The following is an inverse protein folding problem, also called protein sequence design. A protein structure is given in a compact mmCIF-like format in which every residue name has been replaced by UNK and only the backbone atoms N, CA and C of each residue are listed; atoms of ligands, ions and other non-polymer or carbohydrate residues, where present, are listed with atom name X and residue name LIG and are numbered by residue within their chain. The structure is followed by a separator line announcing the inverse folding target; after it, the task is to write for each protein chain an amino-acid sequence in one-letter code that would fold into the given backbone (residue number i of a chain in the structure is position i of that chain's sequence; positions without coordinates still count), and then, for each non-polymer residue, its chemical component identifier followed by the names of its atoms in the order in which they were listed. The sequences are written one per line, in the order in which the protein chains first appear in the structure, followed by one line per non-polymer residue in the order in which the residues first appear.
data_IF_335879395993
#
_entry.id   IF_335879395993
#
_cell.length_a   1.000
_cell.length_b   1.000
_cell.length_c   1.000
_cell.angle_alpha   90.00
_cell.angle_beta   90.00
_cell.angle_gamma   90.00
#
_symmetry.space_group_name_H-M   'P 1'
#
loop_
_entity.id
_entity.type
_entity.pdbx_description
1 polymer ?
#
# COMPACT_ATOMS: atom_id res chain seq x y z
N UNK A 1 20.56 -71.03 -17.96
CA UNK A 1 21.50 -70.95 -16.91
C UNK A 1 21.68 -69.79 -16.25
N UNK A 2 20.84 -69.44 -15.10
CA UNK A 2 21.08 -68.77 -13.62
C UNK A 2 21.13 -67.67 -13.72
N UNK A 3 19.79 -66.83 -13.64
CA UNK A 3 19.39 -66.19 -11.93
C UNK A 3 20.41 -65.11 -11.59
N UNK A 4 20.03 -64.17 -11.19
CA UNK A 4 19.61 -63.57 -10.01
C UNK A 4 18.36 -62.18 -10.00
N UNK A 5 17.70 -62.81 -9.18
CA UNK A 5 16.57 -61.86 -8.40
C UNK A 5 17.38 -60.62 -7.72
N UNK A 6 17.03 -59.44 -7.76
CA UNK A 6 17.44 -58.69 -6.26
C UNK A 6 15.85 -58.47 -5.86
N UNK A 7 15.46 -58.51 -4.75
CA UNK A 7 14.03 -57.47 -4.45
C UNK A 7 14.48 -56.14 -3.68
N UNK A 8 14.35 -55.39 -3.05
CA UNK A 8 13.97 -54.43 -2.13
C UNK A 8 14.25 -53.29 -2.36
N UNK A 9 13.84 -52.28 -2.50
CA UNK A 9 14.00 -50.86 -2.35
C UNK A 9 12.17 -50.67 -1.81
N UNK A 10 12.29 -50.09 -0.54
CA UNK A 10 11.11 -49.43 0.49
C UNK A 10 10.91 -48.59 -0.17
N UNK A 11 9.71 -48.44 0.07
CA UNK A 11 8.68 -47.51 -0.24
C UNK A 11 9.24 -46.46 1.28
N UNK A 12 9.43 -45.31 1.67
CA UNK A 12 9.84 -44.32 2.38
C UNK A 12 9.04 -43.26 1.97
N UNK A 13 8.28 -42.80 2.21
CA UNK A 13 6.61 -41.61 1.54
C UNK A 13 6.94 -40.92 3.69
N UNK A 14 7.86 -40.02 3.72
CA UNK A 14 8.11 -38.95 4.72
C UNK A 14 7.45 -38.10 4.56
N UNK A 15 6.00 -37.69 4.87
CA UNK A 15 5.11 -36.66 5.49
C UNK A 15 6.00 -35.35 5.30
N UNK A 16 6.02 -33.91 4.02
CA UNK A 16 7.28 -33.04 4.11
C UNK A 16 5.81 -32.59 5.25
N UNK A 17 6.23 -32.64 6.39
CA UNK A 17 5.62 -31.16 7.39
C UNK A 17 6.42 -29.56 6.80
N UNK A 18 5.87 -29.28 6.43
CA UNK A 18 5.67 -27.47 5.83
C UNK A 18 5.12 -26.87 6.98
N UNK A 19 5.60 -26.93 7.97
CA UNK A 19 5.80 -25.71 9.41
C UNK A 19 5.50 -24.43 8.72
N UNK A 20 4.47 -23.87 8.51
CA UNK A 20 3.97 -22.99 8.39
C UNK A 20 4.11 -21.64 9.39
N UNK A 21 5.72 -21.62 9.35
CA UNK A 21 5.98 -20.36 10.54
C UNK A 21 5.13 -18.93 10.14
N UNK A 22 4.14 -19.38 10.95
CA UNK A 22 3.42 -18.06 11.60
C UNK A 22 4.01 -17.49 12.60
N UNK A 23 5.06 -16.63 12.33
CA UNK A 23 5.71 -16.29 13.59
C UNK A 23 4.48 -15.47 14.88
N UNK A 24 4.23 -15.89 15.72
CA UNK A 24 3.69 -15.19 16.80
C UNK A 24 3.72 -14.16 17.34
N UNK A 25 3.17 -12.60 16.72
CA UNK A 25 3.16 -11.44 17.35
C UNK A 25 3.54 -11.32 18.70
N UNK A 26 4.75 -11.25 19.18
CA UNK A 26 4.83 -10.57 20.56
C UNK A 26 4.88 -9.15 20.95
N UNK A 27 3.55 -8.51 21.46
CA UNK A 27 3.67 -7.33 21.70
C UNK A 27 4.56 -6.55 22.29
N UNK A 28 5.40 -7.15 23.47
CA UNK A 28 6.27 -7.09 24.01
C UNK A 28 7.73 -6.52 23.46
N UNK A 29 7.57 -6.52 22.11
CA UNK A 29 8.88 -6.49 20.93
C UNK A 29 7.79 -5.39 19.83
N UNK A 30 7.18 -5.00 19.94
CA UNK A 30 6.87 -3.48 19.44
C UNK A 30 7.58 -2.57 19.32
N UNK A 31 8.18 -2.26 18.43
CA UNK A 31 8.75 -0.83 18.85
C UNK A 31 8.10 0.24 18.42
N UNK A 32 7.77 1.02 18.74
CA UNK A 32 6.88 2.41 18.40
C UNK A 32 7.62 3.44 17.39
N UNK A 33 9.08 2.92 17.21
CA UNK A 33 9.89 3.54 16.69
C UNK A 33 9.89 3.03 15.17
N UNK A 34 9.30 1.89 15.18
CA UNK A 34 9.23 0.81 13.71
C UNK A 34 8.10 1.73 12.57
N UNK A 35 7.48 2.47 13.12
CA UNK A 35 6.41 3.33 11.95
C UNK A 35 6.90 4.25 11.30
N UNK A 36 7.38 4.20 9.95
CA UNK A 36 8.28 5.38 8.99
C UNK A 36 7.28 6.27 8.85
N UNK A 37 7.43 7.18 10.11
CA UNK A 37 7.28 8.89 10.11
C UNK A 37 8.46 9.62 10.29
N UNK A 38 9.44 10.14 9.93
CA UNK A 38 9.97 10.86 10.12
C UNK A 38 10.59 11.19 11.50
N UNK A 39 9.43 11.94 12.66
CA UNK A 39 9.45 12.15 13.61
C UNK A 39 8.59 11.88 15.05
N UNK A 40 8.87 12.48 15.78
CA UNK A 40 7.88 11.27 17.05
C UNK A 40 6.45 12.89 17.31
N UNK A 41 6.69 13.74 16.84
CA UNK A 41 5.46 14.03 16.76
C UNK A 41 4.77 13.89 15.65
N UNK A 42 4.70 13.84 14.57
CA UNK A 42 3.51 13.44 13.57
C UNK A 42 3.53 11.64 14.13
N UNK A 43 4.35 10.98 14.43
CA UNK A 43 3.80 9.09 15.09
C UNK A 43 2.60 9.83 16.05
N UNK A 44 2.56 10.59 17.13
CA UNK A 44 2.30 10.80 18.19
C UNK A 44 0.60 11.07 17.15
N UNK A 45 0.54 12.13 16.21
CA UNK A 45 -0.39 12.72 15.62
C UNK A 45 -1.13 11.70 14.97
N UNK A 46 -0.33 10.70 14.59
CA UNK A 46 -1.01 9.33 13.60
C UNK A 46 -1.54 8.52 14.09
N UNK A 47 -1.20 7.99 15.51
CA UNK A 47 -1.89 7.28 16.59
C UNK A 47 -2.93 7.99 17.14
N UNK A 48 -3.14 9.48 17.49
CA UNK A 48 -4.26 9.74 18.17
C UNK A 48 -5.58 9.76 16.90
N UNK A 49 -4.91 10.14 15.50
CA UNK A 49 -6.33 10.29 14.31
C UNK A 49 -6.56 8.48 14.18
N UNK A 50 -5.56 7.50 13.85
CA UNK A 50 -5.73 6.24 14.07
C UNK A 50 -7.10 5.92 14.98
N UNK A 51 -6.29 6.07 16.67
CA UNK A 51 -7.80 6.09 17.43
C UNK A 51 -9.20 6.47 17.51
N UNK A 52 -9.16 8.02 16.27
CA UNK A 52 -10.26 8.56 16.42
C UNK A 52 -11.05 8.08 15.27
N UNK A 53 -10.47 7.29 14.02
CA UNK A 53 -11.15 7.32 12.70
C UNK A 53 -11.26 5.67 12.66
N UNK A 54 -10.33 4.44 13.51
CA UNK A 54 -10.63 3.12 12.85
C UNK A 54 -11.78 2.59 12.69
N UNK A 55 -13.28 3.41 13.48
CA UNK A 55 -13.97 3.12 13.70
C UNK A 55 -15.02 2.97 12.38
N UNK A 56 -14.56 3.91 11.06
CA UNK A 56 -14.92 4.07 9.74
C UNK A 56 -14.36 2.89 9.03
N UNK A 57 -13.64 2.38 9.63
CA UNK A 57 -12.52 0.84 8.97
C UNK A 57 -13.60 -0.34 8.85
N UNK A 58 -14.63 -0.33 10.04
CA UNK A 58 -15.30 -1.27 10.36
C UNK A 58 -14.92 -1.85 11.47
N UNK A 59 -13.91 -1.85 12.41
CA UNK A 59 -12.87 -2.11 13.18
C UNK A 59 -13.88 -1.92 14.46
N UNK A 60 -14.52 -1.51 14.80
CA UNK A 60 -15.12 -1.19 15.94
C UNK A 60 -16.09 -2.04 16.63
N UNK A 61 -16.65 -2.67 15.61
CA UNK A 61 -17.90 -3.94 15.75
C UNK A 61 -17.07 -4.87 15.98
N UNK A 62 -16.22 -5.44 15.60
CA UNK A 62 -14.98 -6.71 15.63
C UNK A 62 -14.49 -6.49 17.50
N UNK A 63 -13.95 -5.43 18.02
CA UNK A 63 -14.04 -5.38 19.24
C UNK A 63 -14.99 -5.47 20.57
N UNK A 64 -16.21 -5.80 20.00
CA UNK A 64 -17.34 -5.47 20.66
C UNK A 64 -17.37 -7.40 20.69
N UNK A 65 -17.32 -7.91 20.34
CA UNK A 65 -17.66 -9.54 20.24
C UNK A 65 -15.81 -10.30 20.30
N UNK A 66 -14.84 -9.78 20.24
CA UNK A 66 -13.44 -10.81 20.00
C UNK A 66 -12.37 -10.34 21.14
N UNK A 67 -12.64 -8.89 21.71
CA UNK A 67 -11.77 -8.01 22.42
C UNK A 67 -11.45 -6.92 21.33
N UNK A 68 -10.40 -6.05 21.65
CA UNK A 68 -9.27 -5.87 21.02
C UNK A 68 -7.92 -6.47 20.21
N UNK A 69 -7.97 -6.68 18.94
CA UNK A 69 -7.01 -7.21 18.20
C UNK A 69 -5.87 -6.47 17.96
N UNK A 70 -4.81 -7.02 17.91
CA UNK A 70 -3.40 -6.07 17.57
C UNK A 70 -3.64 -5.28 16.24
N UNK A 71 -4.19 -5.34 15.53
CA UNK A 71 -4.24 -4.78 13.90
C UNK A 71 -6.00 -3.48 14.43
N UNK A 72 -6.26 -3.25 15.86
CA UNK A 72 -6.83 -2.50 16.18
C UNK A 72 -6.10 -1.47 17.16
N UNK A 73 -4.88 -1.81 17.59
CA UNK A 73 -4.23 -0.91 18.20
C UNK A 73 -2.83 -0.31 17.23
N UNK A 74 -2.53 -1.17 16.18
CA UNK A 74 -1.74 -0.40 15.74
C UNK A 74 -1.78 0.30 14.14
N UNK A 75 -1.84 1.55 13.84
CA UNK A 75 -1.83 2.39 12.77
C UNK A 75 -1.72 2.07 11.47
N UNK A 76 -2.41 1.97 10.42
CA UNK A 76 -1.81 1.54 8.98
C UNK A 76 -0.97 2.27 8.91
N UNK A 77 -0.55 1.85 7.98
CA UNK A 77 0.88 3.13 7.16
C UNK A 77 0.73 4.10 6.86
N UNK A 78 1.61 5.43 6.96
CA UNK A 78 0.96 6.46 6.82
C UNK A 78 1.82 7.57 5.86
N UNK A 79 1.62 7.80 4.78
CA UNK A 79 2.54 8.55 3.61
C UNK A 79 1.54 9.49 2.98
N UNK A 80 2.03 10.50 2.48
CA UNK A 80 1.82 11.65 1.81
C UNK A 80 1.79 11.27 0.37
N UNK A 81 1.23 12.23 -0.35
CA UNK A 81 1.35 12.44 -1.99
C UNK A 81 2.46 12.99 -2.41
N UNK A 82 2.94 12.32 -3.80
CA UNK A 82 3.90 13.25 -4.43
C UNK A 82 5.47 13.61 -3.61
N UNK A 83 6.34 14.36 -4.41
CA UNK A 83 7.82 14.40 -3.60
C UNK A 83 7.94 15.49 -3.23
N UNK A 84 7.17 17.00 -3.37
CA UNK A 84 7.23 17.66 -2.52
C UNK A 84 5.71 18.66 -1.89
N UNK A 85 5.59 18.74 -0.55
CA UNK A 85 4.43 19.74 0.36
C UNK A 85 3.50 20.16 -0.54
N UNK A 86 4.00 21.02 -1.42
CA UNK A 86 2.90 21.71 -2.22
C UNK A 86 2.13 20.38 -3.24
N UNK A 87 2.39 19.53 -3.92
CA UNK A 87 2.23 18.40 -4.60
C UNK A 87 1.09 17.56 -3.40
N UNK A 88 1.51 17.54 -2.63
CA UNK A 88 0.92 16.56 -1.61
C UNK A 88 -0.09 17.16 -1.11
N UNK A 89 -0.54 18.55 -0.45
CA UNK A 89 -1.73 18.94 -0.44
C UNK A 89 -2.34 19.21 -0.90
N UNK A 90 -2.53 19.44 -2.55
CA UNK A 90 -3.58 19.39 -3.54
C UNK A 90 -3.57 18.52 -3.78
N UNK A 91 -3.12 17.16 -3.92
CA UNK A 91 -3.66 15.77 -3.98
C UNK A 91 -4.71 15.37 -2.96
N UNK A 92 -4.13 15.65 -1.65
CA UNK A 92 -4.96 15.40 -0.85
C UNK A 92 -6.14 16.20 -0.69
N UNK A 93 -6.52 17.19 -0.99
CA UNK A 93 -7.39 18.50 -1.06
C UNK A 93 -8.45 17.38 -2.44
N UNK A 94 -7.91 17.06 -3.24
CA UNK A 94 -8.59 16.18 -4.40
C UNK A 94 -8.80 15.18 -4.14
N UNK A 95 -8.45 14.28 -2.96
CA UNK A 95 -9.03 13.06 -2.70
C UNK A 95 -10.17 13.56 -1.21
N UNK A 96 -10.04 14.35 -0.59
CA UNK A 96 -10.94 15.34 0.46
C UNK A 96 -12.32 15.64 -0.09
N UNK A 97 -12.02 15.96 -1.99
CA UNK A 97 -13.00 16.48 -2.62
C UNK A 97 -13.52 15.61 -3.07
N UNK A 98 -13.29 14.18 -3.13
CA UNK A 98 -13.74 12.88 -4.25
C UNK A 98 -13.66 12.98 -5.41
N UNK A 99 -12.61 13.88 -5.92
CA UNK A 99 -12.10 13.62 -7.25
C UNK A 99 -11.05 12.98 -7.33
N UNK A 100 -10.29 12.63 -6.80
CA UNK A 100 -9.06 11.32 -6.57
C UNK A 100 -9.28 10.47 -5.87
N UNK A 101 -9.37 9.49 -6.50
CA UNK A 101 -10.02 8.13 -5.99
C UNK A 101 -8.76 7.10 -6.38
N UNK A 102 -8.19 7.11 -7.57
CA UNK A 102 -6.96 6.14 -7.74
C UNK A 102 -5.32 6.88 -7.81
N UNK A 103 -4.38 6.22 -7.45
CA UNK A 103 -2.97 6.51 -7.67
C UNK A 103 -2.36 5.81 -8.30
N UNK A 104 -0.98 6.14 -8.82
CA UNK A 104 -0.30 5.08 -9.67
C UNK A 104 1.38 5.52 -9.09
N UNK A 105 2.03 4.46 -8.89
CA UNK A 105 3.65 4.20 -8.26
C UNK A 105 4.32 3.33 -9.67
N UNK A 106 5.74 3.74 -9.11
CA UNK A 106 6.48 3.23 -10.50
C UNK A 106 6.46 1.39 -9.94
N UNK A 107 6.55 0.30 -10.71
CA UNK A 107 6.47 -1.24 -9.75
C UNK A 107 7.88 -1.38 -9.02
N UNK A 108 8.87 -0.61 -8.96
CA UNK A 108 10.60 -0.69 -8.65
C UNK A 108 10.59 0.31 -7.32
N UNK A 109 9.29 0.35 -6.76
CA UNK A 109 9.19 1.13 -5.88
C UNK A 109 9.45 0.40 -4.88
N UNK A 110 8.97 -0.93 -4.61
CA UNK A 110 8.27 -1.98 -4.13
C UNK A 110 9.61 -3.26 -4.22
N UNK A 111 10.57 -2.68 -4.84
CA UNK A 111 11.24 -3.93 -4.87
C UNK A 111 12.50 -4.37 -3.74
N UNK A 112 12.27 -3.80 -3.06
CA UNK A 112 12.32 -4.24 -1.29
C UNK A 112 11.60 -5.04 -0.36
N UNK A 113 11.88 -5.47 0.55
CA UNK A 113 10.97 -6.54 1.47
C UNK A 113 10.32 -5.61 2.17
N UNK A 114 11.17 -4.33 2.62
CA UNK A 114 10.00 -3.57 3.47
C UNK A 114 8.94 -2.84 2.53
N UNK A 115 9.14 -2.67 1.44
CA UNK A 115 7.99 -1.77 0.78
C UNK A 115 7.39 -3.13 0.13
N UNK A 116 6.46 -4.15 0.16
CA UNK A 116 5.19 -4.42 -0.35
C UNK A 116 4.45 -3.74 -1.49
N UNK A 117 3.97 -5.22 -2.65
CA UNK A 117 2.94 -4.41 -2.86
C UNK A 117 1.58 -3.91 -2.09
N UNK A 118 0.50 -2.99 -2.65
CA UNK A 118 -0.47 -2.75 -2.29
C UNK A 118 -1.37 -4.13 -2.14
N UNK A 119 -2.27 -3.97 -1.07
CA UNK A 119 -3.44 -5.07 -1.69
C UNK A 119 -4.66 -4.50 -1.11
N UNK A 120 -5.56 -5.14 -1.96
CA UNK A 120 -7.24 -4.46 -2.00
C UNK A 120 -7.32 -5.17 -0.39
N UNK A 121 -8.27 -4.28 0.34
CA UNK A 121 -8.62 -4.33 2.18
C UNK A 121 -7.85 -3.45 2.62
N UNK A 122 -6.25 -3.29 2.32
CA UNK A 122 -5.55 -2.30 3.00
C UNK A 122 -6.06 -1.09 3.47
N UNK A 123 -5.54 -0.80 4.45
CA UNK A 123 -5.88 0.57 4.80
C UNK A 123 -4.35 1.58 4.98
N UNK A 124 -4.47 2.97 4.37
CA UNK A 124 -3.80 4.01 4.92
C UNK A 124 -4.09 5.23 5.15
N UNK A 125 -3.20 6.01 6.31
CA UNK A 125 -3.46 7.24 6.35
C UNK A 125 -2.71 7.97 5.72
N UNK A 126 -3.57 9.34 4.75
CA UNK A 126 -2.84 10.55 4.19
C UNK A 126 -2.50 11.80 5.29
N UNK A 127 -1.49 11.68 4.98
CA UNK A 127 -0.78 13.07 5.59
C UNK A 127 -0.88 14.27 4.51
N UNK A 128 -1.04 15.39 5.13
CA UNK A 128 -0.18 16.54 4.30
C UNK A 128 0.66 17.16 3.99
N UNK A 129 1.03 17.89 2.84
CA UNK A 129 2.55 18.61 3.37
C UNK A 129 3.04 19.01 4.43
N UNK A 130 2.46 19.05 5.33
CA UNK A 130 2.93 18.95 6.64
C UNK A 130 3.45 18.22 7.49
N UNK A 131 3.13 16.75 7.09
CA UNK A 131 3.31 15.30 7.60
C UNK A 131 1.98 15.46 8.69
N UNK A 132 0.74 16.42 8.69
CA UNK A 132 -0.43 15.94 9.54
C UNK A 132 -1.27 15.38 8.88
N UNK A 133 -2.06 14.04 9.75
CA UNK A 133 -3.01 13.22 9.22
C UNK A 133 -4.77 13.63 8.60
N UNK A 134 -4.53 13.64 7.82
CA UNK A 134 -5.85 13.97 7.21
C UNK A 134 -6.68 13.00 6.57
N UNK A 135 -6.81 11.86 6.21
CA UNK A 135 -7.44 11.15 5.53
C UNK A 135 -6.98 9.53 5.91
N UNK A 136 -8.63 8.98 6.00
CA UNK A 136 -8.26 7.16 6.01
C UNK A 136 -8.80 6.77 4.67
N UNK A 137 -8.06 6.06 3.87
CA UNK A 137 -8.45 5.32 3.14
C UNK A 137 -8.25 3.75 2.81
N UNK A 138 -9.45 2.97 1.54
CA UNK A 138 -9.12 1.54 1.97
C UNK A 138 -8.65 1.53 0.77
N UNK A 139 -8.33 0.72 0.08
CA UNK A 139 -7.70 0.46 -1.24
C UNK A 139 -8.47 -0.83 -1.62
N UNK A 140 -9.40 -0.48 -2.73
CA UNK A 140 -10.74 -0.88 -3.65
C UNK A 140 -10.13 -2.19 -4.68
N UNK A 141 -8.86 -1.70 -5.37
CA UNK A 141 -8.17 -2.56 -6.09
C UNK A 141 -7.14 -2.03 -6.61
N UNK A 142 -6.00 -2.81 -7.04
CA UNK A 142 -4.64 -3.16 -7.76
C UNK A 142 -4.22 -3.81 -8.63
N UNK A 143 -3.91 -3.25 -9.58
CA UNK A 143 -3.50 -3.77 -10.77
C UNK A 143 -1.86 -3.15 -11.48
N UNK A 144 -1.10 -4.12 -12.28
CA UNK A 144 -0.08 -4.03 -12.33
C UNK A 144 -0.06 -3.99 -14.07
N UNK A 145 0.44 -2.77 -14.65
CA UNK A 145 0.26 -2.63 -16.01
C UNK A 145 1.19 -1.75 -16.35
N UNK A 146 1.56 -1.60 -17.77
CA UNK A 146 2.74 -0.75 -18.43
C UNK A 146 2.09 0.65 -18.38
N UNK A 147 3.20 1.88 -18.00
CA UNK A 147 2.72 3.14 -18.30
C UNK A 147 2.19 3.46 -19.86
N UNK A 148 1.95 2.95 -20.50
CA UNK A 148 1.56 3.52 -22.10
C UNK A 148 0.39 2.83 -21.54
N UNK A 149 0.11 1.73 -21.14
CA UNK A 149 -1.27 1.01 -21.10
C UNK A 149 -2.43 1.47 -20.53
N UNK A 150 -1.58 2.34 -19.46
CA UNK A 150 -2.87 3.25 -18.33
C UNK A 150 -3.90 3.67 -19.62
N UNK A 151 -5.57 3.37 -19.03
CA UNK A 151 -6.55 4.04 -19.82
C UNK A 151 -7.32 5.07 -19.18
N UNK A 152 -8.10 5.53 -19.84
CA UNK A 152 -8.86 7.31 -19.49
C UNK A 152 -9.56 7.03 -18.40
N UNK A 153 -9.91 5.90 -17.85
CA UNK A 153 -10.99 5.63 -16.53
C UNK A 153 -10.20 5.62 -15.88
N UNK A 154 -8.55 5.39 -15.82
CA UNK A 154 -7.29 5.30 -14.20
C UNK A 154 -6.90 6.71 -14.66
N UNK A 155 -6.51 6.81 -15.44
CA UNK A 155 -6.15 9.15 -15.60
C UNK A 155 -7.64 9.79 -15.10
N UNK A 156 -8.60 9.66 -15.43
CA UNK A 156 -9.86 10.36 -14.73
C UNK A 156 -10.21 9.74 -13.06
N UNK A 157 -9.71 8.40 -12.65
CA UNK A 157 -10.33 8.19 -11.57
C UNK A 157 -8.89 9.07 -10.84
N UNK A 158 -7.87 8.86 -10.99
CA UNK A 158 -6.89 9.89 -10.21
C UNK A 158 -6.73 11.38 -10.22
N UNK A 159 -7.88 11.92 -11.01
CA UNK A 159 -8.60 13.45 -10.61
C UNK A 159 -7.04 14.27 -10.48
N UNK A 160 -6.48 14.30 -11.36
CA UNK A 160 -4.83 15.15 -11.31
C UNK A 160 -5.66 15.90 -12.46
N UNK A 161 -4.86 17.37 -12.55
CA UNK A 161 -4.97 18.08 -13.56
C UNK A 161 -6.52 18.54 -14.62
N UNK A 162 -6.52 18.30 -15.74
CA UNK A 162 -7.47 18.48 -16.42
C UNK A 162 -8.49 16.99 -16.49
N UNK A 163 -7.58 15.95 -15.76
CA UNK A 163 -8.38 14.61 -15.94
C UNK A 163 -8.43 13.59 -16.90
N UNK A 164 -7.55 13.98 -18.55
CA UNK A 164 -7.17 13.63 -19.19
C UNK A 164 -6.07 12.58 -19.21
N UNK A 165 -6.09 11.58 -20.11
CA UNK A 165 -5.11 10.77 -20.18
C UNK A 165 -3.50 11.19 -20.77
N UNK A 166 -3.86 12.47 -21.58
CA UNK A 166 -2.83 13.46 -21.82
C UNK A 166 -2.41 13.97 -20.83
N UNK A 167 -2.55 14.69 -20.13
CA UNK A 167 -2.29 15.46 -19.27
C UNK A 167 -2.12 14.04 -18.21
N UNK A 168 -2.50 13.31 -17.72
CA UNK A 168 -1.97 12.10 -16.74
C UNK A 168 -0.75 11.60 -17.16
N UNK A 169 -0.41 11.43 -18.66
CA UNK A 169 0.69 10.72 -18.93
C UNK A 169 1.85 12.09 -18.84
N UNK A 170 1.96 12.99 -19.38
CA UNK A 170 2.80 14.23 -19.19
C UNK A 170 3.24 14.45 -17.88
N UNK A 171 2.40 14.41 -17.05
CA UNK A 171 2.75 14.75 -15.54
C UNK A 171 3.28 13.49 -14.74
N UNK A 172 2.85 12.37 -15.15
CA UNK A 172 3.58 10.94 -14.44
C UNK A 172 4.79 10.48 -14.99
N UNK A 173 4.77 11.34 -16.36
CA UNK A 173 6.62 11.15 -17.35
C UNK A 173 7.37 11.91 -16.45
N UNK A 174 7.06 12.98 -16.29
CA UNK A 174 8.06 14.12 -15.60
C UNK A 174 8.83 13.68 -14.07
N UNK A 175 7.04 13.18 -13.50
CA UNK A 175 7.34 12.49 -11.59
C UNK A 175 8.09 11.66 -12.22
N UNK A 176 7.96 10.52 -12.93
CA UNK A 176 8.66 9.03 -12.85
C UNK A 176 10.35 9.51 -13.56
N UNK A 177 10.47 10.41 -14.49
CA UNK A 177 11.82 10.86 -14.71
C UNK A 177 12.37 12.12 -13.70
N UNK A 178 12.16 12.38 -13.08
CA UNK A 178 12.77 13.13 -11.80
C UNK A 178 12.79 11.99 -10.80
N UNK A 179 12.14 11.14 -10.19
CA UNK A 179 11.92 10.30 -9.22
C UNK A 179 12.90 9.02 -9.45
N UNK A 180 13.86 8.89 -10.69
CA UNK A 180 14.27 7.32 -11.43
C UNK A 180 15.15 7.21 -10.41
N UNK A 181 15.32 5.70 -9.97
CA UNK A 181 16.61 5.12 -9.22
C UNK A 181 17.56 5.31 -9.86
N UNK A 182 19.21 4.92 -8.93
CA UNK A 182 20.41 4.80 -10.09
C UNK A 182 20.13 3.85 -11.08
N UNK A 183 20.31 4.06 -12.06
CA UNK A 183 20.89 2.59 -13.31
C UNK A 183 19.17 2.42 -13.83
N UNK A 184 18.38 3.52 -13.32
CA UNK A 184 17.00 2.81 -14.34
C UNK A 184 16.65 3.99 -15.28
N UNK A 185 15.58 3.92 -16.39
CA UNK A 185 15.35 4.85 -17.61
C UNK A 185 13.86 4.41 -17.83
N UNK A 186 13.56 6.09 -17.44
CA UNK A 186 12.05 6.11 -18.04
C UNK A 186 11.64 5.37 -19.33
N UNK A 187 10.70 4.37 -19.36
CA UNK A 187 10.29 3.92 -20.60
C UNK A 187 8.64 3.87 -20.74
N UNK A 188 7.95 3.83 -21.96
CA UNK A 188 6.77 4.03 -22.02
C UNK A 188 6.10 2.50 -21.57
N UNK A 189 6.61 1.30 -21.97
CA UNK A 189 6.48 -0.14 -21.14
C UNK A 189 6.95 -0.58 -19.89
N UNK A 190 7.60 0.65 -19.08
CA UNK A 190 7.86 0.86 -17.43
C UNK A 190 6.64 0.05 -17.03
N UNK A 191 6.69 -1.08 -15.72
CA UNK A 191 5.90 -0.91 -14.89
C UNK A 191 5.25 0.04 -14.20
N UNK A 192 3.97 -0.26 -14.05
CA UNK A 192 3.11 0.96 -13.16
C UNK A 192 2.51 0.15 -12.47
N UNK A 193 2.07 0.40 -11.16
CA UNK A 193 0.98 -0.13 -9.90
C UNK A 193 -0.21 0.88 -10.07
N UNK A 194 -1.25 0.57 -10.44
CA UNK A 194 -2.43 1.06 -10.46
C UNK A 194 -3.48 0.74 -9.61
N UNK A 195 -3.65 1.71 -8.16
CA UNK A 195 -4.36 1.67 -7.36
C UNK A 195 -5.63 1.99 -7.31
N UNK A 196 -7.02 2.00 -7.04
CA UNK A 196 -7.84 2.31 -6.70
C UNK A 196 -8.41 2.07 -4.91
N UNK A 197 -8.89 3.11 -4.67
CA UNK A 197 -9.08 3.53 -3.46
C UNK A 197 -10.29 3.86 -3.09
N UNK A 198 -11.18 3.74 -1.29
CA UNK A 198 -12.32 4.86 -1.38
C UNK A 198 -12.16 5.37 -0.29
N UNK A 199 -12.22 6.45 0.08
CA UNK A 199 -12.19 7.56 1.42
C UNK A 199 -13.06 7.29 2.64
N UNK A 200 -12.56 6.79 3.90
CA UNK A 200 -13.34 6.18 4.46
C UNK A 200 -13.39 7.39 5.59
N UNK A 201 -13.06 8.86 5.65
CA UNK A 201 -12.97 9.47 6.64
C UNK A 201 -11.75 10.72 6.04
N UNK A 202 -12.66 11.85 6.11
CA UNK A 202 -13.77 11.97 6.35
C UNK A 202 -14.73 11.62 5.41
N UNK A 203 -16.08 11.65 6.00
CA UNK A 203 -17.09 10.96 5.25
C UNK A 203 -17.36 12.72 4.81
N UNK A 204 -17.95 12.36 3.33
CA UNK A 204 -18.50 13.41 2.21
C UNK A 204 -19.71 13.49 2.46
#
# INVERSE_FOLDING_TARGET
MTHDVNPQAADENEPNDAESGAESFDPATFDPEAVPVEDAETAAEVLDFWAATRQYAGMAKASIVVGQTVGETVPPQAWSFGDEPELAERLLDAVLAGDKTATSSALWDYDSDDAPLPVAGELSILLDGENHPRALIRTTSVETTTFDEVDEDFAAAEGEDDRTLESWRAGHEAYFRRNLPEGREFSPDMPVVCERFELLYPRL
#
